data_IF_791227511736
#
_entry.id   IF_791227511736
#
_cell.length_a   1.000
_cell.length_b   1.000
_cell.length_c   1.000
_cell.angle_alpha   90.00
_cell.angle_beta   90.00
_cell.angle_gamma   90.00
#
_symmetry.space_group_name_H-M   'P 1'
#
loop_
_entity.id
_entity.type
_entity.pdbx_description
1 polymer ?
#
# COMPACT_ATOMS: atom_id res chain seq x y z
N UNK A 1 -24.19 2.81 4.67
CA UNK A 1 -24.35 3.91 5.56
C UNK A 1 -24.01 5.15 6.14
N UNK A 2 -24.50 6.28 7.28
CA UNK A 2 -24.18 7.30 7.51
C UNK A 2 -23.02 7.32 7.13
N UNK A 3 -22.19 6.58 7.27
CA UNK A 3 -20.33 6.69 7.62
C UNK A 3 -19.89 6.66 6.02
N UNK A 4 -20.68 6.15 5.03
CA UNK A 4 -20.61 6.00 3.71
C UNK A 4 -19.65 7.25 3.33
N UNK A 5 -19.75 8.43 3.41
CA UNK A 5 -18.85 9.66 2.44
C UNK A 5 -17.74 9.78 3.38
N UNK A 6 -17.52 9.50 4.54
CA UNK A 6 -16.06 9.81 5.05
C UNK A 6 -14.97 8.73 4.79
N UNK A 7 -15.49 7.20 4.38
CA UNK A 7 -14.74 6.38 4.47
C UNK A 7 -14.68 6.53 2.72
N UNK A 8 -15.18 6.91 1.83
CA UNK A 8 -15.23 6.84 0.33
C UNK A 8 -14.35 7.80 0.48
N UNK A 9 -14.37 9.04 1.42
CA UNK A 9 -13.35 9.89 1.08
C UNK A 9 -11.78 9.54 1.51
N UNK A 10 -12.04 8.85 3.06
CA UNK A 10 -10.55 8.02 2.99
C UNK A 10 -10.06 7.21 2.20
N UNK A 11 -10.87 6.33 0.83
CA UNK A 11 -10.48 5.11 0.20
C UNK A 11 -9.94 6.14 -0.79
N UNK A 12 -10.76 6.88 -1.03
CA UNK A 12 -10.49 8.34 -2.96
C UNK A 12 -8.58 8.60 -2.41
N UNK A 13 -8.00 9.19 -0.74
CA UNK A 13 -7.07 10.14 -0.21
C UNK A 13 -6.03 8.68 -0.21
N UNK A 14 -6.33 7.44 0.44
CA UNK A 14 -5.48 6.14 0.50
C UNK A 14 -5.21 5.65 -1.24
N UNK A 15 -5.87 6.00 -2.25
CA UNK A 15 -5.77 5.45 -3.34
C UNK A 15 -5.00 6.42 -3.69
N UNK A 16 -5.12 7.41 -3.94
CA UNK A 16 -3.89 9.09 -4.48
C UNK A 16 -3.08 8.01 -4.08
N UNK A 17 -2.28 7.76 -2.62
CA UNK A 17 -1.03 7.82 -2.14
C UNK A 17 -0.89 6.48 -2.63
N UNK A 18 -1.30 5.28 -2.82
CA UNK A 18 -0.93 4.19 -3.34
C UNK A 18 -0.52 4.35 -5.25
N UNK A 19 -1.04 5.23 -6.02
CA UNK A 19 -0.48 5.70 -6.75
C UNK A 19 0.77 6.10 -6.97
N UNK A 20 1.29 7.23 -6.08
CA UNK A 20 2.17 7.97 -6.40
C UNK A 20 3.26 6.31 -5.74
N UNK A 21 3.24 5.49 -4.95
CA UNK A 21 3.91 4.33 -4.38
C UNK A 21 4.52 4.20 -5.94
N UNK A 22 3.42 3.43 -6.72
CA UNK A 22 3.52 3.02 -7.46
C UNK A 22 4.46 3.26 -8.46
N UNK A 23 4.17 4.77 -8.65
CA UNK A 23 5.13 5.51 -9.97
C UNK A 23 6.50 5.78 -9.46
N UNK A 24 6.56 6.13 -7.76
CA UNK A 24 8.23 5.77 -7.07
C UNK A 24 8.65 4.59 -7.31
N UNK A 25 8.27 3.39 -6.97
CA UNK A 25 8.60 1.80 -7.63
C UNK A 25 8.80 1.91 -8.42
N UNK A 26 7.97 2.52 -9.94
CA UNK A 26 8.41 2.27 -11.41
C UNK A 26 9.78 2.62 -11.76
N UNK A 27 9.84 4.11 -11.28
CA UNK A 27 11.18 5.19 -11.52
C UNK A 27 12.04 4.16 -10.95
N UNK A 28 12.04 3.52 -9.79
CA UNK A 28 13.23 2.63 -9.09
C UNK A 28 13.45 1.51 -9.96
N UNK A 29 12.53 0.98 -10.48
CA UNK A 29 12.88 -0.25 -11.25
C UNK A 29 13.66 0.03 -12.90
N UNK A 30 13.53 1.33 -13.25
CA UNK A 30 13.69 1.66 -14.56
C UNK A 30 15.27 2.01 -14.00
N UNK A 31 15.65 2.89 -13.15
CA UNK A 31 16.78 3.04 -13.10
C UNK A 31 18.05 2.13 -12.38
N UNK A 32 17.06 1.07 -12.16
CA UNK A 32 18.18 -0.23 -11.70
C UNK A 32 18.46 -1.15 -12.83
N UNK A 33 17.68 -0.58 -14.38
CA UNK A 33 17.72 -1.15 -15.71
C UNK A 33 16.83 -2.36 -16.19
N UNK A 34 15.60 -2.58 -14.99
CA UNK A 34 14.18 -3.09 -14.78
C UNK A 34 13.42 -2.35 -15.99
N UNK A 35 12.51 -3.48 -16.33
CA UNK A 35 10.85 -3.01 -16.88
C UNK A 35 9.47 -2.89 -15.73
N UNK A 36 9.30 -1.65 -15.62
CA UNK A 36 8.15 -1.56 -14.29
C UNK A 36 6.88 -2.26 -15.16
N UNK A 37 6.17 -3.47 -14.33
CA UNK A 37 5.38 -3.75 -14.87
C UNK A 37 3.98 -2.62 -14.45
N UNK A 38 2.72 -2.92 -15.34
CA UNK A 38 1.19 -2.66 -15.33
C UNK A 38 0.45 -2.90 -14.73
N UNK A 39 0.72 -4.52 -14.56
CA UNK A 39 -0.33 -5.42 -14.35
C UNK A 39 -0.98 -5.14 -12.99
N UNK A 40 -1.68 -5.30 -12.56
CA UNK A 40 -2.81 -4.90 -11.29
C UNK A 40 -3.01 -6.36 -11.19
N UNK A 41 -3.24 -6.50 -9.66
CA UNK A 41 -3.70 -7.67 -8.63
C UNK A 41 -5.26 -7.53 -9.39
N UNK A 42 -5.97 -8.54 -8.88
CA UNK A 42 -7.14 -9.17 -8.70
C UNK A 42 -8.31 -8.36 -7.57
N UNK A 43 -9.05 -7.37 -8.75
CA UNK A 43 -9.54 -6.72 -7.79
C UNK A 43 -11.15 -7.44 -7.17
N UNK A 44 -11.38 -7.01 -5.67
CA UNK A 44 -12.24 -8.20 -5.13
C UNK A 44 -13.26 -6.67 -5.32
N UNK A 45 -14.84 -6.75 -6.05
CA UNK A 45 -15.48 -5.83 -6.06
C UNK A 45 -16.90 -6.94 -5.42
N UNK A 46 -17.53 -6.16 -4.42
CA UNK A 46 -19.07 -6.70 -3.55
C UNK A 46 -18.77 -6.44 -2.10
N UNK A 47 -19.60 -7.29 -1.70
CA UNK A 47 -19.86 -6.97 -0.03
C UNK A 47 -20.31 -5.91 0.56
N UNK A 48 -20.47 -5.77 2.11
CA UNK A 48 -20.84 -4.54 2.87
C UNK A 48 -19.63 -3.64 2.87
N UNK A 49 -20.24 -2.16 3.40
CA UNK A 49 -19.17 -1.67 3.79
C UNK A 49 -18.46 -2.20 4.62
N UNK A 50 -18.54 -2.49 5.48
CA UNK A 50 -17.59 -3.12 6.48
C UNK A 50 -16.23 -4.16 5.96
N UNK A 51 -17.19 -5.24 4.94
CA UNK A 51 -16.29 -6.14 4.29
C UNK A 51 -15.49 -5.53 3.54
N UNK A 52 -15.61 -4.35 2.74
CA UNK A 52 -14.62 -3.58 1.76
C UNK A 52 -13.39 -2.95 2.49
N UNK A 53 -13.78 -2.63 3.80
CA UNK A 53 -12.70 -2.04 4.64
C UNK A 53 -11.92 -3.13 5.58
N UNK A 54 -12.55 -4.33 5.77
CA UNK A 54 -12.04 -5.28 6.03
C UNK A 54 -11.34 -6.16 4.85
N UNK A 55 -11.48 -5.99 3.86
CA UNK A 55 -10.78 -6.40 2.89
C UNK A 55 -9.84 -5.75 2.46
N UNK A 56 -9.59 -4.19 2.53
CA UNK A 56 -8.30 -3.32 2.27
C UNK A 56 -7.24 -3.17 3.66
N UNK A 57 -7.99 -3.52 4.63
CA UNK A 57 -6.87 -3.74 5.79
C UNK A 57 -5.94 -5.44 5.56
N UNK A 58 -6.98 -5.91 5.00
CA UNK A 58 -5.88 -7.08 4.66
C UNK A 58 -5.21 -6.73 3.73
N UNK A 59 -5.38 -6.67 2.79
CA UNK A 59 -4.30 -5.82 1.73
C UNK A 59 -3.09 -4.72 2.25
N UNK A 60 -2.73 -4.01 3.33
CA UNK A 60 -2.33 -3.16 3.64
C UNK A 60 -1.67 -4.18 4.65
N UNK A 61 -1.73 -5.18 5.66
CA UNK A 61 -1.16 -6.67 6.18
C UNK A 61 -0.10 -7.00 5.21
N UNK A 62 -0.56 -7.48 4.01
CA UNK A 62 -0.27 -8.31 3.14
C UNK A 62 0.86 -7.14 2.48
N UNK A 63 0.84 -5.92 2.66
CA UNK A 63 1.88 -4.80 1.81
C UNK A 63 2.88 -4.71 3.22
N UNK A 64 2.48 -4.58 4.00
CA UNK A 64 3.20 -4.45 5.12
C UNK A 64 4.63 -5.80 5.40
N UNK A 65 3.89 -6.66 5.37
CA UNK A 65 4.87 -7.75 4.98
C UNK A 65 5.92 -7.84 4.16
N UNK A 66 5.38 -7.63 2.77
CA UNK A 66 6.17 -7.49 1.52
C UNK A 66 7.24 -6.26 1.48
N UNK A 67 6.44 -5.07 2.49
CA UNK A 67 7.65 -4.13 1.99
C UNK A 67 9.24 -4.23 2.99
N UNK A 68 8.36 -4.49 4.45
CA UNK A 68 9.68 -5.29 5.55
C UNK A 68 10.91 -6.52 4.73
N UNK A 69 9.93 -7.14 3.93
CA UNK A 69 10.54 -8.39 3.31
C UNK A 69 11.76 -7.66 2.12
N UNK A 70 11.38 -5.96 1.19
CA UNK A 70 12.02 -5.50 0.09
C UNK A 70 13.02 -4.41 1.01
N UNK A 71 12.75 -4.23 2.28
CA UNK A 71 13.49 -3.46 3.22
C UNK A 71 14.75 -4.30 3.06
N UNK A 72 14.69 -5.56 3.10
CA UNK A 72 15.83 -6.51 3.69
C UNK A 72 16.73 -6.75 2.36
N UNK A 73 15.88 -7.12 1.55
CA UNK A 73 16.61 -7.66 0.21
C UNK A 73 17.71 -6.29 -0.37
N UNK A 74 16.67 -5.31 0.01
CA UNK A 74 17.57 -4.17 -0.95
C UNK A 74 19.19 -3.63 0.26
N UNK A 75 18.78 -3.61 1.72
CA UNK A 75 20.20 -4.09 2.76
C UNK A 75 20.74 -4.78 2.27
N UNK A 76 20.65 -6.27 1.94
CA UNK A 76 21.49 -7.58 1.37
C UNK A 76 22.21 -7.19 0.23
N UNK A 77 21.53 -6.20 -0.47
CA UNK A 77 21.69 -5.96 -2.10
C UNK A 77 22.90 -4.06 -1.95
N UNK A 78 23.02 -4.21 -1.26
CA UNK A 78 24.09 -2.68 -0.38
C UNK A 78 23.30 -1.53 -1.16
N UNK A 79 22.03 -1.94 -1.63
CA UNK A 79 20.77 -0.46 -1.94
C UNK A 79 20.48 0.08 -0.89
N UNK A 80 21.21 1.11 -0.74
CA UNK A 80 20.28 2.36 0.12
C UNK A 80 19.40 3.39 -0.42
N UNK A 81 18.89 3.38 -1.69
CA UNK A 81 18.49 3.88 -1.93
C UNK A 81 16.74 3.38 -2.26
N UNK A 82 16.59 2.11 -2.62
CA UNK A 82 15.94 1.33 -2.77
C UNK A 82 15.48 1.09 -0.92
N UNK A 83 15.99 0.80 -0.06
CA UNK A 83 15.88 0.46 1.01
C UNK A 83 15.02 1.91 1.98
N UNK A 84 15.25 3.00 1.50
CA UNK A 84 14.55 3.93 1.86
C UNK A 84 13.93 4.20 1.31
N UNK A 85 13.34 3.83 0.32
CA UNK A 85 12.38 4.48 -0.49
C UNK A 85 11.12 3.20 0.26
N UNK A 86 11.48 1.85 0.18
CA UNK A 86 10.35 0.57 0.15
C UNK A 86 10.38 1.22 1.98
N UNK A 87 11.34 1.89 3.07
CA UNK A 87 11.33 2.01 4.33
C UNK A 87 9.84 3.40 4.55
N UNK A 88 9.89 4.41 4.03
CA UNK A 88 8.72 5.43 3.56
C UNK A 88 7.54 4.78 2.70
N UNK A 89 7.70 4.05 1.83
CA UNK A 89 6.27 3.66 1.71
C UNK A 89 5.22 2.60 2.86
N UNK A 90 6.65 2.09 3.38
CA UNK A 90 6.45 0.80 4.43
C UNK A 90 5.49 1.51 5.57
N UNK A 91 6.20 3.10 6.35
CA UNK A 91 5.52 4.00 6.93
C UNK A 91 3.96 4.10 6.55
N UNK A 92 3.82 4.70 5.48
CA UNK A 92 2.35 5.25 4.76
C UNK A 92 1.77 3.66 5.17
N UNK A 93 2.18 2.73 4.49
CA UNK A 93 1.34 1.73 4.87
C UNK A 93 0.64 1.32 5.86
N UNK A 94 1.68 1.58 7.15
CA UNK A 94 1.19 1.00 8.56
C UNK A 94 0.52 2.15 9.36
N UNK A 95 0.36 3.40 8.79
CA UNK A 95 -0.82 4.39 8.72
C UNK A 95 -1.93 4.43 8.67
N UNK A 96 -1.91 3.39 7.06
CA UNK A 96 -3.09 3.09 6.43
C UNK A 96 -3.74 2.32 6.85
N UNK A 97 -3.15 1.08 7.55
CA UNK A 97 -3.35 0.05 8.21
C UNK A 97 -4.51 0.35 9.74
N UNK A 98 -3.55 1.48 10.14
CA UNK A 98 -4.15 1.89 11.16
C UNK A 98 -5.46 2.52 10.98
N UNK A 99 -5.82 4.13 10.54
CA UNK A 99 -6.56 4.59 9.68
C UNK A 99 -8.35 3.45 9.23
N UNK A 100 -7.50 2.35 8.73
CA UNK A 100 -8.93 1.27 9.01
C UNK A 100 -9.03 0.54 9.72
N UNK A 101 -8.20 0.07 10.57
CA UNK A 101 -8.45 -0.09 12.16
C UNK A 101 -9.43 0.39 12.66
N UNK A 102 -8.92 1.84 12.81
CA UNK A 102 -10.06 2.67 13.55
C UNK A 102 -11.48 3.08 13.21
N UNK A 103 -11.08 3.34 11.73
CA UNK A 103 -12.70 2.37 10.91
C UNK A 103 -13.98 1.40 11.48
N UNK A 104 -12.67 0.14 11.72
CA UNK A 104 -13.49 -0.89 12.26
C UNK A 104 -13.44 -0.89 13.34
N UNK A 105 -13.22 -0.04 14.07
CA UNK A 105 -13.37 0.00 15.97
C UNK A 105 -12.75 -1.04 16.15
N UNK A 106 -11.38 -1.49 15.77
CA UNK A 106 -10.32 -2.72 16.30
C UNK A 106 -9.14 -1.55 17.10
#
# INVERSE_FOLDING_TARGET
GLESPAISDMFKELSMVEMKHAYAIAERVDLLGGVPSTTVGPIKVGGDLREMVDTNLKLEYDAIEMYKKLVKTAEAEDDPVSRRLMEDILGETEEHASRLEAALGK
#
